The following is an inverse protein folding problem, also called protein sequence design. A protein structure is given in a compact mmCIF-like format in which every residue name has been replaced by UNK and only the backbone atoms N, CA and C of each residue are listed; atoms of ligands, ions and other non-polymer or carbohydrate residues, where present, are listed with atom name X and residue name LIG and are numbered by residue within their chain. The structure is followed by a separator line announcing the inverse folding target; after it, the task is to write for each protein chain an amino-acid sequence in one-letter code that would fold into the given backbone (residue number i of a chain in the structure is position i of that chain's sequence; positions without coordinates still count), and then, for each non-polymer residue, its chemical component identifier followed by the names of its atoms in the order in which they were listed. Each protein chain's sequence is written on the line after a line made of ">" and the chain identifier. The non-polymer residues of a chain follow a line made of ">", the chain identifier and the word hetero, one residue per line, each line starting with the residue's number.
data_IF_438516065406
#
_entry.id   IF_438516065406
#
_cell.length_a   1.000
_cell.length_b   1.000
_cell.length_c   1.000
_cell.angle_alpha   90.00
_cell.angle_beta   90.00
_cell.angle_gamma   90.00
#
_symmetry.space_group_name_H-M   'P 1'
#
loop_
_entity.id
_entity.type
_entity.pdbx_description
1 polymer ?
#
# COMPACT_ATOMS: atom_id res chain seq x y z
N UNK A 1 1.05 5.95 -7.23
CA UNK A 1 0.69 6.78 -6.22
C UNK A 1 -0.68 7.57 -6.20
N UNK A 2 -0.74 7.91 -7.52
CA UNK A 2 -2.19 8.80 -7.71
C UNK A 2 -2.80 7.94 -8.65
N UNK A 3 -2.19 6.87 -8.94
CA UNK A 3 -3.30 5.99 -9.83
C UNK A 3 -4.15 5.05 -9.15
N UNK A 4 -3.96 5.18 -8.09
CA UNK A 4 -4.72 4.10 -7.00
C UNK A 4 -6.02 4.95 -6.20
N UNK A 5 -5.39 5.96 -5.94
CA UNK A 5 -6.07 7.44 -5.80
C UNK A 5 -7.36 7.89 -6.73
N UNK A 6 -6.87 7.63 -8.00
CA UNK A 6 -7.71 8.15 -9.05
C UNK A 6 -8.80 7.34 -9.15
N UNK A 7 -8.53 5.83 -9.07
CA UNK A 7 -9.18 4.75 -9.05
C UNK A 7 -10.39 4.74 -7.81
N UNK A 8 -9.77 4.81 -6.72
CA UNK A 8 -10.31 5.04 -5.23
C UNK A 8 -11.50 5.84 -5.22
N UNK A 9 -11.06 7.27 -5.86
CA UNK A 9 -11.85 8.06 -5.66
C UNK A 9 -13.45 8.17 -7.02
N UNK A 10 -13.09 7.12 -8.49
CA UNK A 10 -14.23 6.88 -9.02
C UNK A 10 -15.12 6.06 -8.12
N UNK A 11 -14.47 4.88 -8.09
CA UNK A 11 -15.44 4.24 -7.31
C UNK A 11 -16.02 4.32 -6.01
N UNK A 12 -15.82 5.09 -5.09
CA UNK A 12 -16.83 5.85 -4.11
C UNK A 12 -17.69 7.11 -4.82
N UNK A 13 -17.15 7.65 -6.08
CA UNK A 13 -17.85 9.06 -6.31
C UNK A 13 -19.48 8.03 -7.45
N UNK A 14 -19.26 6.90 -7.97
CA UNK A 14 -19.64 6.19 -9.09
C UNK A 14 -21.23 5.04 -7.47
N UNK A 15 -20.21 5.27 -6.26
CA UNK A 15 -21.42 4.49 -5.43
C UNK A 15 -21.05 2.83 -5.45
N UNK A 16 -20.06 2.29 -6.31
CA UNK A 16 -19.81 1.09 -6.09
C UNK A 16 -19.09 0.72 -4.21
N UNK A 17 -18.60 1.39 -4.02
CA UNK A 17 -17.80 1.08 -2.40
C UNK A 17 -17.79 2.53 -1.87
N UNK A 18 -17.86 2.31 -0.38
CA UNK A 18 -17.56 3.39 0.67
C UNK A 18 -16.12 3.57 0.58
N UNK A 19 -16.27 5.08 1.30
CA UNK A 19 -14.76 5.51 1.83
C UNK A 19 -13.58 3.92 2.43
N UNK A 20 -14.60 3.56 3.46
CA UNK A 20 -14.38 2.69 4.83
C UNK A 20 -13.97 1.16 3.71
N UNK A 21 -15.07 1.03 3.35
CA UNK A 21 -14.37 -0.25 2.38
C UNK A 21 -12.97 0.06 1.00
N UNK A 22 -12.91 0.65 0.61
CA UNK A 22 -11.93 1.28 -0.45
C UNK A 22 -10.56 1.07 0.64
N UNK A 23 -10.37 1.41 2.14
CA UNK A 23 -9.57 1.89 3.01
C UNK A 23 -9.27 0.35 3.48
N UNK A 24 -10.33 -0.89 3.53
CA UNK A 24 -9.92 -1.46 4.59
C UNK A 24 -9.41 -2.77 3.36
N UNK A 25 -9.60 -2.44 1.89
CA UNK A 25 -9.73 -3.26 0.81
C UNK A 25 -7.98 -2.96 0.78
N UNK A 26 -7.50 -1.81 0.58
CA UNK A 26 -6.30 -1.33 0.56
C UNK A 26 -5.41 -2.37 1.55
N UNK A 27 -5.65 -1.92 2.88
CA UNK A 27 -4.94 -2.43 4.58
C UNK A 27 -4.66 -3.37 4.39
N UNK A 28 -5.72 -4.65 3.82
CA UNK A 28 -5.71 -5.98 3.67
C UNK A 28 -5.06 -6.31 2.86
N UNK A 29 -5.35 -5.95 1.56
CA UNK A 29 -5.03 -6.14 -0.23
C UNK A 29 -3.31 -5.77 0.15
N UNK A 30 -3.10 -4.60 -1.15
CA UNK A 30 -1.70 -3.87 -1.18
C UNK A 30 -1.20 -3.73 -0.04
N UNK A 31 -1.64 -3.40 1.58
CA UNK A 31 -0.94 -2.97 2.77
C UNK A 31 -0.28 -4.38 2.99
N UNK A 32 -0.86 -5.29 3.21
CA UNK A 32 -0.49 -6.41 3.57
C UNK A 32 1.07 -7.09 3.10
N UNK A 33 1.15 -6.79 2.27
CA UNK A 33 2.34 -7.55 1.24
C UNK A 33 3.63 -6.34 1.25
N UNK A 34 2.92 -5.35 0.80
CA UNK A 34 4.03 -4.45 0.01
C UNK A 34 5.22 -3.68 0.92
N UNK A 35 5.00 -3.96 2.03
CA UNK A 35 5.89 -3.75 3.31
C UNK A 35 7.58 -4.63 3.02
N UNK A 36 7.12 -5.82 2.53
CA UNK A 36 7.81 -7.09 2.23
C UNK A 36 8.03 -7.13 1.18
N UNK A 37 7.44 -6.83 -0.26
CA UNK A 37 7.91 -7.00 -1.05
C UNK A 37 6.53 -5.84 -2.27
N UNK A 38 7.48 -5.36 -3.22
CA UNK A 38 7.11 -4.47 -4.75
C UNK A 38 5.95 -5.21 -5.54
N UNK A 39 5.58 -4.27 -6.46
CA UNK A 39 4.13 -5.29 -7.28
C UNK A 39 4.89 -6.44 -7.79
N UNK A 40 6.06 -5.65 -8.46
CA UNK A 40 6.65 -7.53 -9.42
C UNK A 40 6.77 -8.13 -8.92
N UNK A 41 7.57 -7.87 -7.77
CA UNK A 41 7.97 -9.33 -6.64
C UNK A 41 6.64 -9.80 -6.29
N UNK A 42 5.55 -9.11 -5.86
CA UNK A 42 4.36 -9.87 -5.08
C UNK A 42 4.04 -10.70 -6.57
N UNK A 43 3.52 -10.20 -7.61
CA UNK A 43 3.25 -11.02 -9.14
C UNK A 43 4.03 -11.90 -9.50
N UNK A 44 5.38 -12.19 -9.19
CA UNK A 44 6.27 -13.32 -9.36
C UNK A 44 5.68 -14.63 -8.06
N UNK A 45 5.60 -14.21 -6.95
CA UNK A 45 5.17 -14.70 -5.92
C UNK A 45 4.07 -15.44 -6.15
N UNK A 46 2.97 -14.55 -6.47
CA UNK A 46 1.69 -15.48 -6.67
C UNK A 46 1.44 -15.81 -7.95
N UNK A 47 2.31 -15.85 -9.23
CA UNK A 47 2.12 -16.48 -10.25
C UNK A 47 1.65 -15.55 -11.32
N UNK A 48 2.82 -15.21 -12.13
CA UNK A 48 2.40 -13.99 -13.04
C UNK A 48 1.34 -14.67 -13.98
N UNK A 49 0.66 -15.89 -14.95
CA UNK A 49 0.26 -15.97 -16.31
C UNK A 49 -1.54 -15.37 -15.28
N UNK A 50 -1.94 -15.52 -13.73
CA UNK A 50 -3.24 -14.86 -13.34
C UNK A 50 -3.22 -13.88 -13.69
N UNK A 51 -2.31 -12.85 -13.47
CA UNK A 51 -2.42 -11.59 -13.83
C UNK A 51 -2.44 -11.25 -15.14
N UNK A 52 -2.14 -11.64 -16.21
CA UNK A 52 -2.21 -11.54 -17.30
C UNK A 52 -3.65 -11.73 -17.87
N UNK A 53 -4.09 -13.10 -17.38
CA UNK A 53 -5.26 -13.35 -17.56
C UNK A 53 -6.27 -12.41 -17.44
N UNK A 54 -6.19 -11.71 -16.07
CA UNK A 54 -6.97 -10.37 -15.59
C UNK A 54 -7.09 -8.99 -16.04
N UNK A 55 -5.74 -8.67 -16.42
CA UNK A 55 -5.42 -7.25 -16.89
C UNK A 55 -6.35 -7.28 -18.04
N UNK A 56 -6.32 -8.11 -18.64
CA UNK A 56 -6.84 -8.07 -20.22
C UNK A 56 -8.14 -7.79 -20.39
N UNK A 57 -8.63 -8.22 -19.48
CA UNK A 57 -10.48 -7.64 -19.30
C UNK A 57 -10.72 -6.70 -18.05
N UNK A 58 -9.53 -6.53 -17.32
CA UNK A 58 -9.87 -5.39 -16.11
C UNK A 58 -9.27 -4.11 -16.80
N UNK A 59 -8.20 -4.07 -17.44
CA UNK A 59 -7.68 -2.86 -17.43
C UNK A 59 -8.67 -1.38 -18.49
N UNK A 60 -9.19 -2.39 -19.85
CA UNK A 60 -10.40 -1.30 -20.05
C UNK A 60 -11.39 -0.64 -19.06
N UNK A 61 -11.61 -1.19 -18.19
CA UNK A 61 -13.12 -0.65 -17.15
C UNK A 61 -12.33 0.15 -15.85
N UNK A 62 -11.08 -0.06 -15.86
CA UNK A 62 -10.51 1.27 -14.91
C UNK A 62 -10.53 2.50 -15.46
N UNK A 63 -10.77 3.65 -14.35
CA UNK A 63 -10.80 4.97 -14.21
C UNK A 63 -9.53 5.33 -14.80
N UNK A 64 -9.80 6.19 -16.19
CA UNK A 64 -8.46 7.17 -16.99
C UNK A 64 -8.96 8.50 -17.17
N UNK A 65 -9.52 8.91 -16.23
CA UNK A 65 -9.85 10.49 -16.19
C UNK A 65 -8.67 10.94 -15.45
N UNK A 66 -8.17 12.59 -16.27
CA UNK A 66 -7.68 13.70 -16.34
C UNK A 66 -7.99 14.74 -15.02
N UNK A 67 -9.09 14.91 -15.23
CA UNK A 67 -9.78 16.37 -14.22
C UNK A 67 -9.47 15.97 -12.60
N UNK A 68 -9.45 16.79 -11.96
CA UNK A 68 -9.79 16.88 -10.51
C UNK A 68 -10.92 16.13 -10.09
N UNK A 69 -10.75 15.03 -9.07
CA UNK A 69 -12.53 14.55 -8.51
C UNK A 69 -12.87 15.00 -7.73
N UNK A 70 -14.52 15.06 -7.81
CA UNK A 70 -15.05 15.97 -7.18
C UNK A 70 -15.24 15.55 -6.05
N UNK A 71 -14.88 14.29 -5.27
CA UNK A 71 -15.27 14.01 -3.75
C UNK A 71 -14.01 14.99 -3.16
N UNK A 72 -12.28 15.01 -3.78
CA UNK A 72 -11.50 15.71 -3.33
C UNK A 72 -11.55 17.39 -3.44
N UNK A 73 -12.02 17.66 -4.29
CA UNK A 73 -12.66 19.26 -4.67
C UNK A 73 -13.59 20.01 -3.92
N UNK A 74 -14.94 19.28 -3.54
CA UNK A 74 -15.65 19.36 -2.30
C UNK A 74 -14.96 19.45 -1.11
N UNK A 75 -14.03 18.52 -0.71
CA UNK A 75 -13.71 18.63 0.80
C UNK A 75 -12.78 19.96 1.01
N UNK A 76 -11.73 20.05 0.23
CA UNK A 76 -10.99 21.27 -0.37
C UNK A 76 -12.21 22.31 0.01
N UNK A 77 -12.99 22.55 -0.90
CA UNK A 77 -13.90 23.65 -1.35
C UNK A 77 -14.75 23.86 0.48
N UNK A 78 -14.68 23.15 0.96
CA UNK A 78 -15.68 23.17 2.58
C UNK A 78 -14.43 23.61 3.57
N UNK A 79 -12.79 23.87 3.37
CA UNK A 79 -12.06 24.03 3.79
C UNK A 79 -11.42 23.08 4.94
N UNK A 80 -11.78 22.04 3.93
CA UNK A 80 -11.05 20.81 4.67
C UNK A 80 -9.97 20.33 4.53
N UNK A 81 -8.62 20.11 5.68
CA UNK A 81 -7.78 19.87 5.36
C UNK A 81 -7.17 18.65 5.97
N UNK A 82 -8.16 17.68 6.41
CA UNK A 82 -7.99 16.77 6.95
C UNK A 82 -7.75 16.64 8.65
N UNK A 83 -6.29 15.83 9.21
CA UNK A 83 -6.41 15.32 10.60
C UNK A 83 -5.75 16.91 11.49
N UNK A 84 -5.12 18.00 10.93
CA UNK A 84 -5.04 18.96 10.90
C UNK A 84 -5.85 20.12 11.05
N UNK A 85 -7.02 20.03 10.86
CA UNK A 85 -8.04 20.78 11.25
C UNK A 85 -9.39 19.89 11.58
N UNK A 86 -9.20 18.72 12.16
CA UNK A 86 -10.41 17.45 12.20
C UNK A 86 -11.18 17.48 10.89
N UNK A 87 -11.35 18.12 9.70
CA UNK A 87 -11.66 18.14 8.96
C UNK A 87 -11.26 17.44 7.58
N UNK A 88 -11.63 16.80 6.92
CA UNK A 88 -11.37 15.89 5.73
C UNK A 88 -12.19 15.13 5.25
N UNK A 89 -11.44 14.13 4.42
CA UNK A 89 -12.34 13.08 3.53
C UNK A 89 -13.26 12.55 4.66
N UNK A 90 -12.44 12.52 6.19
CA UNK A 90 -13.23 12.17 7.13
C UNK A 90 -13.21 13.38 8.08
N UNK A 91 -14.43 13.02 8.98
CA UNK A 91 -14.58 14.02 10.21
C UNK A 91 -13.53 13.26 11.67
N UNK A 92 -13.17 14.80 12.04
CA UNK A 92 -12.49 13.92 13.46
C UNK A 92 -12.94 15.02 14.66
N UNK A 93 -13.38 14.58 15.84
CA UNK A 93 -12.97 15.24 17.15
C UNK A 93 -11.43 16.28 17.24
N UNK A 94 -11.34 16.89 18.05
CA UNK A 94 -9.83 17.41 18.43
C UNK A 94 -9.20 16.14 19.10
N UNK A 95 -9.57 15.24 19.78
CA UNK A 95 -9.05 14.10 20.35
C UNK A 95 -8.81 13.18 19.62
N UNK A 96 -9.38 12.67 18.90
CA UNK A 96 -8.90 11.84 17.55
C UNK A 96 -8.28 12.00 16.75
N UNK A 97 -8.08 13.62 16.29
CA UNK A 97 -7.20 14.12 15.45
C UNK A 97 -5.65 13.97 16.32
N UNK A 98 -5.62 14.43 17.48
CA UNK A 98 -4.23 14.15 18.17
C UNK A 98 -3.72 12.56 18.32
N UNK A 99 -4.94 11.82 18.79
CA UNK A 99 -4.37 10.24 18.52
C UNK A 99 -4.02 9.95 17.54
N UNK A 100 -5.01 10.03 16.03
CA UNK A 100 -4.38 9.84 14.93
C UNK A 100 -2.70 10.09 14.74
N UNK A 101 -2.21 11.44 15.06
CA UNK A 101 -1.00 11.94 14.57
C UNK A 101 0.07 10.68 15.63
N UNK A 102 -0.44 10.49 16.74
CA UNK A 102 0.36 9.94 17.52
C UNK A 102 0.99 8.33 17.29
N UNK A 103 -0.38 7.55 16.60
CA UNK A 103 -0.62 5.93 16.35
C UNK A 103 0.53 6.32 14.96
N UNK A 104 0.04 7.48 14.21
CA UNK A 104 1.02 7.60 12.83
C UNK A 104 2.64 7.05 12.83
N UNK A 105 2.89 8.07 14.23
CA UNK A 105 4.14 8.01 14.55
C UNK A 105 4.83 6.74 14.82
N UNK A 106 3.85 6.39 16.27
CA UNK A 106 4.34 4.85 16.71
C UNK A 106 4.27 3.86 15.32
N UNK A 107 2.90 3.28 14.64
CA UNK A 107 3.31 2.64 13.43
C UNK A 107 4.37 2.78 12.30
N UNK A 108 4.77 4.09 12.51
CA UNK A 108 6.10 4.31 11.27
C UNK A 108 7.29 3.68 11.67
N UNK A 109 7.37 3.88 13.25
CA UNK A 109 8.83 3.19 13.93
C UNK A 109 8.54 1.40 13.70
N UNK A 110 7.44 1.54 14.27
CA UNK A 110 7.27 -0.27 13.85
C UNK A 110 7.68 -0.94 12.23
N UNK A 111 6.82 -0.36 11.66
CA UNK A 111 7.18 -0.26 9.92
C UNK A 111 9.01 -0.32 9.45
N UNK A 112 9.27 0.26 9.84
CA UNK A 112 10.89 0.91 10.30
C UNK A 112 11.52 -0.27 10.41
N UNK A 113 11.54 -0.61 11.78
CA UNK A 113 12.00 -1.86 12.34
C UNK A 113 11.92 -3.06 11.15
N UNK A 114 10.57 -3.42 10.92
CA UNK A 114 9.90 -4.70 10.08
C UNK A 114 10.73 -4.67 8.61
N UNK A 115 11.15 -3.03 8.10
CA UNK A 115 11.44 -2.75 7.00
C UNK A 115 13.18 -3.49 6.97
N UNK A 116 13.70 -3.32 8.46
CA UNK A 116 15.16 -3.70 8.60
C UNK A 116 15.51 -5.16 9.10
N UNK A 117 14.30 -6.01 9.41
CA UNK A 117 14.15 -7.31 9.58
C UNK A 117 14.21 -8.06 7.99
N UNK A 118 13.47 -7.73 6.89
CA UNK A 118 13.17 -8.02 5.64
C UNK A 118 13.90 -6.84 4.97
N UNK A 119 14.81 -6.43 4.45
CA UNK A 119 15.87 -6.31 3.53
C UNK A 119 15.47 -6.69 2.05
N UNK A 120 15.63 -5.62 1.42
CA UNK A 120 15.42 -6.38 -0.30
C UNK A 120 16.24 -7.44 -0.84
N UNK A 121 17.45 -7.33 -0.14
CA UNK A 121 18.59 -8.05 -0.72
C UNK A 121 18.51 -9.66 0.26
N UNK A 122 17.89 -9.73 1.29
CA UNK A 122 17.39 -10.79 2.22
C UNK A 122 17.98 -12.22 1.51
N UNK A 123 17.03 -12.53 0.57
CA UNK A 123 17.31 -13.91 -0.11
C UNK A 123 19.00 -13.66 -0.53
N UNK A 124 19.40 -12.69 -1.26
CA UNK A 124 20.59 -12.76 -2.01
C UNK A 124 21.67 -13.07 -0.81
N UNK A 125 21.48 -12.29 0.61
CA UNK A 125 22.23 -12.77 1.74
C UNK A 125 22.15 -14.23 2.14
N UNK A 126 20.83 -14.78 2.06
CA UNK A 126 20.56 -15.81 2.59
C UNK A 126 21.60 -17.11 1.38
N UNK A 127 21.42 -17.23 0.40
CA UNK A 127 22.07 -17.61 -0.68
C UNK A 127 24.30 -17.46 -0.31
N UNK A 128 24.47 -16.60 0.01
CA UNK A 128 26.19 -16.47 0.07
C UNK A 128 26.37 -17.26 0.98
N UNK A 129 25.50 -16.62 1.99
CA UNK A 129 25.68 -17.68 3.26
C UNK A 129 25.77 -19.35 3.57
N UNK A 130 24.87 -19.09 2.76
CA UNK A 130 24.19 -21.13 2.10
C UNK A 130 25.81 -21.36 1.26
N UNK A 131 25.81 -20.66 0.61
CA UNK A 131 27.15 -21.11 -0.47
C UNK A 131 28.51 -21.04 0.67
N UNK A 132 29.21 -20.39 1.06
CA UNK A 132 29.99 -20.07 1.76
C UNK A 132 30.13 -21.09 2.98
N UNK A 133 28.87 -21.58 3.49
CA UNK A 133 28.73 -22.71 4.45
C UNK A 133 29.04 -23.93 3.33
N UNK A 134 28.58 -24.59 2.32
CA UNK A 134 29.25 -25.37 1.65
C UNK A 134 30.62 -25.88 1.48
N UNK A 135 31.17 -24.73 0.88
CA UNK A 135 32.64 -24.30 0.42
C UNK A 135 33.48 -24.55 1.44
N UNK A 136 32.92 -24.60 3.00
CA UNK A 136 33.85 -25.03 3.93
C UNK A 136 33.40 -26.14 4.43
N UNK A 137 32.45 -27.06 4.14
CA UNK A 137 32.17 -28.25 4.50
C UNK A 137 32.95 -29.24 3.47
N UNK A 138 33.45 -28.21 2.07
CA UNK A 138 34.35 -29.09 1.48
C UNK A 138 35.73 -29.44 1.40
N UNK A 139 35.94 -28.49 2.48
CA UNK A 139 37.86 -28.61 2.84
C UNK A 139 38.23 -29.24 4.01
N UNK A 140 37.18 -30.02 4.57
CA UNK A 140 37.47 -30.67 5.65
C UNK A 140 37.20 -32.06 5.25
N UNK A 141 38.58 -32.64 5.16
CA UNK A 141 39.56 -34.32 4.95
C UNK A 141 38.57 -35.62 5.85
#
# INVERSE_FOLDING_TARGET
>A
MYALFREAMYLVENGYATMEDVDRACRNGVGSFITFVGCFRWMDLTGVPAYHAVIKDLFPTLCNRTDVPKLIDDVVKSGGQGISNGNGIYQYSPEEAHLWQQIHQEFSYDNLQLALKYPNNLVTKKLELKDKEKSNSDIVP
#
